data_IF_802236002188
#
_entry.id   IF_802236002188
#
_cell.length_a   1.000
_cell.length_b   1.000
_cell.length_c   1.000
_cell.angle_alpha   90.00
_cell.angle_beta   90.00
_cell.angle_gamma   90.00
#
_symmetry.space_group_name_H-M   'P 1'
#
loop_
_entity.id
_entity.type
_entity.pdbx_description
1 polymer ?
#
# COMPACT_ATOMS: atom_id res chain seq x y z
N UNK A 1 -12.22 -39.53 -47.21
CA UNK A 1 -13.19 -38.32 -47.01
C UNK A 1 -12.78 -37.70 -45.62
N UNK A 2 -11.93 -39.02 -44.54
CA UNK A 2 -11.93 -38.61 -43.16
C UNK A 2 -10.58 -37.94 -43.00
N UNK A 3 -9.53 -37.90 -44.24
CA UNK A 3 -8.42 -37.38 -43.80
C UNK A 3 -8.60 -35.60 -44.15
N UNK A 4 -9.59 -35.09 -45.15
CA UNK A 4 -10.50 -33.95 -45.40
C UNK A 4 -10.39 -33.17 -43.67
N UNK A 5 -11.73 -33.54 -43.12
CA UNK A 5 -12.40 -33.52 -42.13
C UNK A 5 -11.31 -33.34 -41.10
N UNK A 6 -10.06 -34.35 -41.13
CA UNK A 6 -9.14 -34.13 -39.62
C UNK A 6 -8.41 -32.93 -40.35
N UNK A 7 -8.12 -32.43 -41.44
CA UNK A 7 -7.75 -30.92 -41.77
C UNK A 7 -8.29 -29.66 -41.85
N UNK A 8 -9.73 -30.39 -42.09
CA UNK A 8 -10.06 -28.82 -41.89
C UNK A 8 -10.32 -28.43 -39.84
N UNK A 9 -10.19 -29.82 -39.21
CA UNK A 9 -10.64 -29.42 -37.66
C UNK A 9 -9.36 -28.80 -37.24
N UNK A 10 -8.01 -29.38 -38.04
CA UNK A 10 -6.75 -29.00 -37.27
C UNK A 10 -6.23 -27.31 -37.57
N UNK A 11 -7.04 -27.11 -38.46
CA UNK A 11 -6.73 -25.37 -39.20
C UNK A 11 -7.67 -24.81 -38.10
N UNK A 12 -9.23 -25.32 -37.52
CA UNK A 12 -9.92 -24.28 -37.11
C UNK A 12 -9.37 -24.46 -35.75
N UNK A 13 -8.97 -25.25 -34.89
CA UNK A 13 -8.51 -25.05 -34.23
C UNK A 13 -6.65 -24.38 -33.81
N UNK A 14 -6.12 -24.44 -35.11
CA UNK A 14 -5.02 -23.91 -34.78
C UNK A 14 -4.95 -22.29 -35.01
N UNK A 15 -6.32 -22.28 -35.71
CA UNK A 15 -7.12 -20.40 -35.72
C UNK A 15 -7.51 -19.89 -34.55
N UNK A 16 -8.23 -20.88 -33.80
CA UNK A 16 -8.62 -20.48 -32.66
C UNK A 16 -7.39 -20.50 -31.30
N UNK A 17 -6.54 -21.18 -31.84
CA UNK A 17 -5.12 -20.89 -30.56
C UNK A 17 -4.12 -19.64 -31.27
N UNK A 18 -3.92 -19.00 -32.35
CA UNK A 18 -3.61 -18.38 -32.67
C UNK A 18 -4.58 -17.11 -32.66
N UNK A 19 -5.79 -16.99 -32.63
CA UNK A 19 -6.55 -15.63 -32.12
C UNK A 19 -6.86 -15.48 -30.83
N UNK A 20 -6.64 -16.44 -29.99
CA UNK A 20 -6.13 -16.18 -28.65
C UNK A 20 -4.84 -16.20 -28.15
N UNK A 21 -3.92 -16.17 -28.67
CA UNK A 21 -2.70 -15.71 -28.61
C UNK A 21 -2.45 -14.40 -29.28
N UNK A 22 -3.24 -13.46 -30.35
CA UNK A 22 -3.26 -12.51 -30.60
C UNK A 22 -3.78 -11.43 -29.93
N UNK A 23 -5.28 -12.32 -29.08
CA UNK A 23 -6.01 -11.35 -28.19
C UNK A 23 -5.31 -11.43 -26.41
N UNK A 24 -4.46 -12.02 -26.49
CA UNK A 24 -3.70 -12.40 -25.06
C UNK A 24 -2.69 -11.30 -25.18
N UNK A 25 -2.48 -10.25 -26.43
CA UNK A 25 -1.43 -9.35 -26.27
C UNK A 25 -2.26 -8.31 -25.77
N UNK A 26 -3.47 -8.13 -25.17
CA UNK A 26 -3.50 -6.56 -24.17
C UNK A 26 -2.08 -6.22 -23.48
N UNK A 27 -1.38 -4.98 -23.24
CA UNK A 27 -0.43 -4.74 -22.32
C UNK A 27 -0.98 -4.72 -21.19
N UNK A 28 -1.18 -5.72 -20.39
CA UNK A 28 -1.59 -6.13 -18.75
C UNK A 28 -0.32 -5.41 -18.73
N UNK A 29 -1.00 -4.34 -17.66
CA UNK A 29 -0.03 -3.65 -16.80
C UNK A 29 1.08 -4.09 -16.12
N UNK A 30 2.12 -4.57 -16.19
CA UNK A 30 2.94 -5.30 -14.99
C UNK A 30 2.67 -4.87 -13.13
N UNK A 31 2.32 -5.62 -12.65
CA UNK A 31 2.16 -5.67 -10.90
C UNK A 31 3.33 -4.85 -10.30
N UNK A 32 2.72 -4.21 -9.58
CA UNK A 32 3.63 -3.19 -8.53
C UNK A 32 4.89 -4.07 -8.16
N UNK A 33 6.15 -3.77 -8.21
CA UNK A 33 6.87 -4.58 -8.21
C UNK A 33 7.50 -4.76 -6.30
N UNK A 34 7.27 -3.29 -5.84
CA UNK A 34 7.02 -3.44 -4.50
C UNK A 34 5.91 -4.42 -3.46
N UNK A 35 5.49 -4.82 -4.43
CA UNK A 35 4.07 -5.44 -3.16
C UNK A 35 5.09 -6.66 -3.20
N UNK A 36 5.09 -7.67 -4.26
CA UNK A 36 5.86 -8.91 -4.14
C UNK A 36 7.44 -8.39 -3.31
N UNK A 37 8.04 -7.48 -3.40
CA UNK A 37 9.42 -7.51 -3.13
C UNK A 37 9.26 -7.49 -1.96
N UNK A 38 8.55 -6.77 -0.79
CA UNK A 38 8.25 -6.64 0.38
C UNK A 38 7.45 -7.12 1.01
N UNK A 39 6.41 -8.41 0.53
CA UNK A 39 6.10 -9.07 1.18
C UNK A 39 6.06 -9.56 2.47
N UNK A 40 7.46 -10.27 2.73
CA UNK A 40 7.94 -11.11 3.64
C UNK A 40 8.29 -10.44 4.83
N UNK A 41 8.57 -9.32 4.42
CA UNK A 41 9.22 -8.10 4.94
C UNK A 41 8.24 -7.07 5.93
N UNK A 42 7.44 -6.73 4.99
CA UNK A 42 6.52 -5.49 5.51
C UNK A 42 5.14 -6.09 5.57
N UNK A 43 4.87 -6.63 4.62
CA UNK A 43 3.24 -7.17 4.77
C UNK A 43 2.25 -7.63 5.27
N UNK A 44 3.28 -8.97 5.56
CA UNK A 44 3.32 -10.22 6.28
C UNK A 44 3.42 -10.28 7.60
N UNK A 45 4.44 -9.61 8.22
CA UNK A 45 4.76 -8.71 9.24
C UNK A 45 3.06 -8.03 10.08
N UNK A 46 3.40 -6.84 8.77
CA UNK A 46 2.11 -6.22 9.10
C UNK A 46 0.62 -6.28 9.68
N UNK A 47 -0.12 -7.77 9.06
CA UNK A 47 -0.65 -8.13 8.97
C UNK A 47 -1.14 -9.08 10.25
N UNK A 48 -0.41 -9.94 10.70
CA UNK A 48 0.27 -10.50 11.86
C UNK A 48 0.14 -9.55 13.47
N UNK A 49 0.56 -8.36 12.85
CA UNK A 49 0.82 -7.25 14.01
C UNK A 49 1.77 -7.70 14.73
N UNK A 50 3.08 -7.74 13.95
CA UNK A 50 4.75 -8.34 14.43
C UNK A 50 5.66 -7.31 13.65
N UNK A 51 4.99 -6.67 12.72
CA UNK A 51 5.93 -5.80 12.09
C UNK A 51 5.84 -4.10 13.40
N UNK A 52 7.31 -4.29 13.78
CA UNK A 52 7.83 -3.22 14.55
C UNK A 52 8.55 -1.73 13.72
N UNK A 53 8.79 -0.92 14.09
CA UNK A 53 9.65 0.24 13.81
C UNK A 53 11.03 0.07 13.32
N UNK A 54 12.02 -0.40 14.24
CA UNK A 54 13.40 -0.96 14.10
C UNK A 54 13.34 -2.20 12.85
N UNK A 55 12.51 -2.77 12.64
CA UNK A 55 11.96 -4.01 11.53
C UNK A 55 11.83 -2.98 10.29
N UNK A 56 11.11 -1.72 10.22
CA UNK A 56 11.05 -0.96 9.30
C UNK A 56 12.20 -0.17 8.97
N UNK A 57 12.80 0.49 9.73
CA UNK A 57 14.15 1.40 9.22
C UNK A 57 15.06 0.56 8.58
N UNK A 58 15.23 -1.03 9.40
CA UNK A 58 16.23 -1.59 8.53
C UNK A 58 16.07 -2.25 7.01
N UNK A 59 14.68 -2.08 6.92
CA UNK A 59 13.97 -3.03 5.49
C UNK A 59 13.80 -1.68 4.14
N UNK A 60 13.82 -0.22 5.07
CA UNK A 60 13.19 0.46 3.95
C UNK A 60 14.46 2.01 3.96
N UNK A 61 15.11 2.01 5.47
CA UNK A 61 16.26 2.90 5.64
C UNK A 61 15.87 3.80 6.35
N UNK A 62 16.82 4.90 6.98
CA UNK A 62 16.54 5.70 7.71
C UNK A 62 15.13 6.27 7.81
N UNK A 63 14.20 6.57 8.86
CA UNK A 63 12.91 6.93 8.27
C UNK A 63 12.83 8.25 9.54
N UNK A 64 11.96 9.02 9.54
CA UNK A 64 11.59 10.11 10.27
C UNK A 64 10.54 9.77 11.07
N UNK A 65 10.50 10.16 12.34
CA UNK A 65 9.65 10.53 13.51
C UNK A 65 9.21 11.88 13.20
N UNK A 66 7.66 11.75 13.45
CA UNK A 66 6.66 13.23 13.13
C UNK A 66 5.24 12.78 14.06
N UNK A 67 5.19 13.68 14.99
CA UNK A 67 3.77 14.57 15.37
C UNK A 67 2.77 14.87 14.76
N UNK A 68 1.87 14.46 14.35
CA UNK A 68 0.85 14.39 13.27
C UNK A 68 -0.60 15.11 14.01
N UNK A 69 -1.07 16.22 13.10
CA UNK A 69 -2.84 15.93 13.93
C UNK A 69 -3.43 15.52 12.60
N UNK A 70 -4.02 13.86 12.80
CA UNK A 70 -4.82 13.52 12.14
C UNK A 70 -6.71 13.18 13.10
N UNK A 71 -7.77 14.43 12.31
CA UNK A 71 -9.21 14.23 12.89
C UNK A 71 -8.62 14.76 14.76
N UNK A 72 -7.81 16.11 14.41
CA UNK A 72 -7.84 16.65 15.53
C UNK A 72 -7.12 16.01 16.65
N UNK A 73 -6.76 14.85 16.55
CA UNK A 73 -6.20 13.86 17.51
C UNK A 73 -4.50 13.09 16.75
N UNK A 74 -4.05 13.41 17.96
CA UNK A 74 -2.13 13.13 18.19
C UNK A 74 -1.62 11.65 17.75
N UNK A 75 -1.04 11.74 16.72
CA UNK A 75 -0.86 10.38 15.94
C UNK A 75 0.89 10.40 15.58
N UNK A 76 1.41 9.22 15.75
CA UNK A 76 2.93 9.78 16.06
C UNK A 76 3.27 8.36 14.51
N UNK A 77 3.86 8.93 13.93
CA UNK A 77 3.89 8.58 12.26
C UNK A 77 5.73 8.30 11.99
N UNK A 78 5.94 7.28 11.40
CA UNK A 78 7.36 7.12 10.75
C UNK A 78 7.34 7.24 9.45
N UNK A 79 8.12 8.42 8.76
CA UNK A 79 8.00 8.30 7.22
C UNK A 79 9.58 8.07 6.40
N UNK A 80 9.08 7.36 5.69
CA UNK A 80 10.48 6.54 4.60
C UNK A 80 9.92 7.30 3.20
N UNK A 81 11.37 7.21 2.40
CA UNK A 81 11.37 7.10 1.10
C UNK A 81 11.99 5.95 0.70
N UNK A 82 10.72 5.49 -0.72
CA UNK A 82 11.02 4.04 -1.13
C UNK A 82 10.85 4.44 -2.83
N UNK A 83 12.54 3.41 -3.58
CA UNK A 83 12.49 4.04 -5.23
C UNK A 83 11.70 2.49 -5.77
N UNK A 84 10.95 2.50 -6.12
CA UNK A 84 10.21 1.35 -7.27
C UNK A 84 9.69 1.90 -7.84
N UNK A 85 9.09 0.63 -9.38
CA UNK A 85 8.14 0.85 -10.15
C UNK A 85 8.55 2.15 -11.22
N UNK A 86 9.82 2.60 -11.12
CA UNK A 86 10.28 3.77 -11.77
C UNK A 86 9.81 5.40 -11.15
N UNK A 87 9.54 5.31 -9.94
CA UNK A 87 9.21 6.42 -9.57
C UNK A 87 9.49 5.96 -7.63
N UNK A 88 9.36 7.47 -7.28
CA UNK A 88 9.71 7.43 -5.53
C UNK A 88 7.89 7.77 -4.76
N UNK A 89 8.35 6.72 -3.70
CA UNK A 89 7.18 6.17 -3.36
C UNK A 89 7.44 7.27 -1.84
N UNK A 90 6.34 7.50 -1.19
CA UNK A 90 6.48 7.90 0.26
C UNK A 90 5.71 7.25 1.12
N UNK A 91 6.77 6.20 2.16
CA UNK A 91 5.82 5.07 2.83
C UNK A 91 5.73 5.89 4.31
N UNK A 92 4.27 6.16 4.89
CA UNK A 92 4.38 6.43 5.94
C UNK A 92 3.44 5.51 6.97
N UNK A 93 3.78 4.98 8.18
CA UNK A 93 4.27 4.31 8.83
C UNK A 93 3.31 4.67 10.51
N UNK A 94 2.03 4.04 10.80
CA UNK A 94 1.56 4.66 11.72
C UNK A 94 2.22 3.96 12.94
N UNK A 95 2.83 4.61 14.30
CA UNK A 95 3.76 3.40 15.55
C UNK A 95 2.87 3.66 16.53
N UNK A 96 2.36 2.41 16.85
CA UNK A 96 0.93 2.10 18.15
C UNK A 96 1.29 2.57 19.05
N UNK A 97 1.13 3.18 19.76
CA UNK A 97 1.55 4.09 21.43
C UNK A 97 0.18 3.70 22.25
N UNK A 98 0.85 3.16 23.43
CA UNK A 98 -0.67 3.29 24.78
C UNK A 98 -0.89 4.74 24.86
N UNK A 99 -1.55 4.97 25.58
CA UNK A 99 -2.50 6.21 26.14
C UNK A 99 -0.96 6.99 27.10
N UNK A 100 -1.11 6.21 27.66
CA UNK A 100 0.48 7.20 28.85
C UNK A 100 1.81 7.44 28.14
N UNK A 101 2.41 6.54 27.21
CA UNK A 101 3.11 6.99 26.02
C UNK A 101 2.49 8.30 25.16
N UNK A 102 1.62 8.16 24.91
CA UNK A 102 0.82 9.48 23.77
C UNK A 102 0.95 10.63 24.54
N UNK A 103 0.28 10.58 25.30
CA UNK A 103 0.01 11.32 26.80
C UNK A 103 1.57 12.44 26.93
N UNK A 104 2.66 11.61 27.08
CA UNK A 104 3.83 11.83 27.96
C UNK A 104 4.56 12.54 26.58
N UNK A 105 4.07 12.11 24.88
CA UNK A 105 5.04 12.74 24.13
C UNK A 105 4.45 14.18 23.67
N UNK A 106 2.90 14.23 23.83
CA UNK A 106 1.87 15.41 23.51
C UNK A 106 2.81 16.63 24.52
N UNK A 107 2.33 16.02 25.41
CA UNK A 107 3.31 16.71 26.62
C UNK A 107 4.29 17.64 26.14
N UNK A 108 5.53 16.35 26.23
CA UNK A 108 6.81 16.96 25.93
C UNK A 108 7.13 17.76 24.65
N UNK A 109 6.38 17.48 23.45
CA UNK A 109 6.35 18.31 22.87
C UNK A 109 4.97 19.78 22.67
N UNK A 110 4.44 19.93 24.02
CA UNK A 110 3.57 20.81 23.93
C UNK A 110 2.36 21.07 22.49
N UNK A 111 2.56 19.71 21.91
CA UNK A 111 1.28 19.63 21.24
C UNK A 111 -0.32 19.84 21.18
N UNK A 112 -0.70 20.44 19.90
CA UNK A 112 -1.92 20.78 20.46
C UNK A 112 -2.63 20.49 19.03
N UNK A 113 -3.90 19.99 19.15
CA UNK A 113 -4.99 19.66 18.12
C UNK A 113 -4.06 21.16 16.42
N UNK A 114 -4.83 20.70 15.11
CA UNK A 114 -4.55 21.62 14.51
C UNK A 114 -2.99 21.82 14.15
N UNK A 115 -2.28 21.62 14.99
CA UNK A 115 -0.43 22.21 14.71
C UNK A 115 -0.44 21.51 13.28
N UNK A 116 0.77 21.89 13.12
CA UNK A 116 1.95 21.53 11.99
C UNK A 116 2.60 19.93 12.70
N UNK A 117 2.62 19.22 11.68
CA UNK A 117 3.55 18.96 11.82
C UNK A 117 5.05 18.62 12.33
N UNK A 118 5.19 17.84 13.57
CA UNK A 118 6.65 18.15 14.51
C UNK A 118 7.16 16.96 14.41
N UNK A 119 8.49 17.19 13.47
CA UNK A 119 9.57 16.30 13.57
C UNK A 119 10.10 15.55 15.02
N UNK A 120 10.09 14.45 15.35
CA UNK A 120 10.83 13.96 16.41
C UNK A 120 12.30 13.44 16.42
N UNK A 121 13.46 13.76 17.39
CA UNK A 121 14.28 13.45 17.17
C UNK A 121 14.77 11.93 17.02
N UNK A 122 15.76 11.79 16.21
CA UNK A 122 16.54 10.17 16.35
C UNK A 122 16.23 9.33 17.16
N UNK A 123 16.78 9.79 18.57
CA UNK A 123 16.77 9.50 19.59
C UNK A 123 15.58 8.93 20.37
N UNK A 124 14.10 9.18 20.04
CA UNK A 124 12.60 8.93 19.82
C UNK A 124 12.78 8.00 18.89
N UNK A 125 13.20 7.39 17.87
CA UNK A 125 13.18 6.68 17.02
C UNK A 125 14.13 5.10 17.80
N UNK A 126 15.10 5.51 18.04
CA UNK A 126 15.82 4.42 18.83
C UNK A 126 14.90 3.73 19.69
N UNK A 127 14.29 5.08 20.69
CA UNK A 127 13.39 4.30 22.39
C UNK A 127 12.09 3.54 21.81
N UNK A 128 11.65 3.83 20.55
CA UNK A 128 10.56 2.94 19.83
C UNK A 128 10.23 2.06 19.11
N UNK A 129 12.23 1.66 18.92
CA UNK A 129 12.37 0.85 18.29
C UNK A 129 11.51 -0.67 18.24
N UNK A 130 11.16 -0.97 19.32
CA UNK A 130 10.16 -2.12 19.77
C UNK A 130 8.75 -1.88 19.56
N UNK A 131 8.09 -0.61 18.98
CA UNK A 131 6.98 -0.71 19.10
C UNK A 131 6.14 -1.28 18.25
N UNK A 132 4.80 -1.48 17.81
CA UNK A 132 4.34 -2.01 16.47
C UNK A 132 3.82 -0.65 15.60
N UNK A 133 3.81 -1.44 14.46
CA UNK A 133 3.39 -0.53 13.16
C UNK A 133 1.91 -1.25 13.34
N UNK A 134 0.72 -0.30 13.35
CA UNK A 134 -0.63 -0.12 13.35
C UNK A 134 -0.88 -0.28 12.25
N UNK A 135 -0.39 0.67 11.11
CA UNK A 135 -0.77 0.76 9.48
C UNK A 135 0.30 1.76 8.66
N UNK A 136 0.54 0.74 7.23
CA UNK A 136 1.26 1.30 6.41
C UNK A 136 0.59 2.26 5.39
N UNK A 137 1.12 3.11 4.55
CA UNK A 137 0.47 4.24 3.68
C UNK A 137 1.44 4.27 2.81
N UNK A 138 1.41 3.87 1.34
CA UNK A 138 2.24 4.11 0.60
C UNK A 138 1.83 4.72 -0.38
N UNK A 139 2.49 6.24 -0.81
CA UNK A 139 1.91 7.58 -1.37
C UNK A 139 2.63 7.46 -2.50
N UNK A 140 2.31 7.08 -3.75
CA UNK A 140 3.17 7.72 -4.92
C UNK A 140 3.46 9.49 -5.02
N UNK A 141 4.31 9.78 -5.90
CA UNK A 141 4.96 10.88 -6.38
C UNK A 141 4.15 10.85 -7.19
N UNK A 142 3.84 10.12 -8.29
CA UNK A 142 2.74 10.63 -9.64
C UNK A 142 1.95 9.69 -9.41
N UNK A 143 0.37 9.66 -9.72
CA UNK A 143 -0.60 8.94 -9.17
C UNK A 143 -0.14 7.66 -10.45
N UNK A 144 -1.08 6.26 -10.00
CA UNK A 144 -0.67 5.42 -10.39
C UNK A 144 -1.66 4.86 -11.48
N UNK A 145 -2.08 3.98 -12.16
CA UNK A 145 -3.17 3.34 -13.09
C UNK A 145 -3.53 2.45 -12.44
N UNK A 146 -5.40 2.69 -12.70
CA UNK A 146 -5.96 1.64 -11.68
C UNK A 146 -5.57 0.33 -12.47
N UNK A 147 -5.29 0.01 -13.85
CA UNK A 147 -4.75 -0.89 -14.63
C UNK A 147 -3.76 -1.90 -13.61
N UNK A 148 -2.36 -1.28 -13.16
CA UNK A 148 -1.54 -1.33 -12.66
C UNK A 148 -1.97 -2.11 -11.39
N UNK A 149 -2.66 -1.33 -10.33
CA UNK A 149 -3.38 -1.23 -9.21
C UNK A 149 -4.38 -2.71 -9.29
N UNK A 150 -4.78 -3.07 -10.56
CA UNK A 150 -5.70 -4.44 -10.61
C UNK A 150 -4.67 -5.49 -11.13
N UNK A 151 -3.58 -5.52 -11.74
CA UNK A 151 -3.13 -6.40 -11.99
C UNK A 151 -1.91 -6.67 -10.42
N UNK A 152 -2.35 -5.56 -9.48
CA UNK A 152 -1.45 -5.96 -8.45
C UNK A 152 -2.12 -6.97 -7.39
N UNK A 153 -3.22 -6.44 -7.62
CA UNK A 153 -4.61 -6.88 -6.12
C UNK A 153 -5.50 -7.41 -7.29
N UNK A 154 -5.86 -7.67 -8.04
CA UNK A 154 -6.72 -8.03 -8.71
C UNK A 154 -7.94 -6.95 -8.62
N UNK A 155 -9.48 -7.27 -8.90
CA UNK A 155 -10.43 -6.27 -9.15
C UNK A 155 -10.55 -6.07 -7.29
N UNK A 156 -11.35 -4.84 -7.02
CA UNK A 156 -11.50 -4.33 -5.75
C UNK A 156 -12.73 -5.48 -5.47
N UNK A 157 -12.86 -5.67 -4.27
CA UNK A 157 -14.24 -6.34 -3.37
C UNK A 157 -15.22 -5.34 -3.52
N UNK A 158 -14.75 -3.98 -2.84
CA UNK A 158 -16.31 -2.95 -2.58
C UNK A 158 -15.38 -2.14 -3.46
N UNK A 159 -15.96 -1.08 -4.21
CA UNK A 159 -16.00 0.13 -3.93
C UNK A 159 -16.75 1.61 -3.49
N UNK A 160 -16.17 2.32 -2.74
CA UNK A 160 -17.01 3.14 -1.57
C UNK A 160 -17.03 4.44 -2.33
N UNK A 161 -17.64 5.40 -2.64
CA UNK A 161 -17.76 6.48 -2.53
C UNK A 161 -17.35 7.36 -1.54
N UNK A 162 -16.12 8.25 -1.79
CA UNK A 162 -15.80 9.31 -0.88
C UNK A 162 -15.82 11.15 -1.20
N UNK A 163 -15.81 11.64 -0.35
CA UNK A 163 -15.51 13.36 -0.65
C UNK A 163 -14.74 13.10 -1.85
N UNK A 164 -13.51 12.81 -2.30
CA UNK A 164 -12.43 13.18 -3.25
C UNK A 164 -12.23 12.01 -4.70
N UNK A 165 -13.47 11.34 -4.40
CA UNK A 165 -13.25 10.07 -5.51
C UNK A 165 -13.92 8.59 -4.90
N UNK A 166 -12.89 7.69 -4.87
CA UNK A 166 -13.54 6.66 -4.49
C UNK A 166 -12.48 5.88 -3.39
N UNK A 167 -12.99 4.83 -3.00
CA UNK A 167 -11.87 4.18 -1.78
C UNK A 167 -12.42 2.63 -2.33
N UNK A 168 -11.58 1.96 -2.70
CA UNK A 168 -11.23 0.60 -3.63
C UNK A 168 -10.87 -0.17 -2.28
N UNK A 169 -11.44 -1.32 -1.87
CA UNK A 169 -11.70 -2.20 -0.18
C UNK A 169 -10.97 -3.74 -0.96
N UNK A 170 -9.75 -3.97 -0.35
CA UNK A 170 -9.44 -5.28 -0.84
C UNK A 170 -9.16 -6.24 0.56
N UNK A 171 -10.39 -6.63 0.86
CA UNK A 171 -10.01 -7.19 2.47
C UNK A 171 -9.37 -8.29 2.93
N UNK A 172 -8.67 -9.28 1.43
CA UNK A 172 -7.93 -10.25 1.60
C UNK A 172 -6.17 -10.29 1.92
N UNK A 173 -6.38 -9.21 1.23
CA UNK A 173 -5.02 -8.37 1.10
C UNK A 173 -4.56 -7.37 2.02
N UNK A 174 -6.03 -6.96 2.93
CA UNK A 174 -6.20 -5.77 4.00
C UNK A 174 -5.82 -4.48 3.74
N UNK A 175 -5.89 -4.40 2.28
CA UNK A 175 -5.36 -2.71 1.49
C UNK A 175 -6.88 -1.98 1.60
N UNK A 176 -6.51 -0.77 1.55
CA UNK A 176 -7.42 0.06 0.77
C UNK A 176 -6.91 1.04 0.03
N UNK A 177 -7.30 1.40 -1.21
CA UNK A 177 -6.73 2.18 -2.23
C UNK A 177 -7.43 3.25 -2.63
N UNK A 178 -7.14 4.41 -2.69
CA UNK A 178 -7.89 5.85 -2.71
C UNK A 178 -7.59 6.26 -4.12
N UNK A 179 -8.26 6.26 -5.11
CA UNK A 179 -8.72 6.87 -6.26
C UNK A 179 -9.92 7.53 -6.66
N UNK A 180 -9.11 8.34 -7.99
CA UNK A 180 -9.83 9.47 -8.29
C UNK A 180 -9.89 9.11 -10.06
N UNK A 181 -11.04 9.33 -10.36
CA UNK A 181 -11.12 8.70 -11.58
C UNK A 181 -10.49 7.38 -12.19
N UNK A 182 -9.19 7.56 -13.59
CA UNK A 182 -8.78 6.16 -12.98
C UNK A 182 -7.58 5.92 -12.56
N UNK A 183 -7.18 6.73 -12.21
CA UNK A 183 -5.74 7.04 -10.81
C UNK A 183 -5.81 6.38 -9.16
N UNK A 184 -4.64 5.88 -8.92
CA UNK A 184 -4.73 5.76 -7.84
C UNK A 184 -3.42 6.28 -6.83
N UNK A 185 -3.88 7.15 -5.93
CA UNK A 185 -3.16 7.97 -4.93
C UNK A 185 -2.47 7.60 -3.53
N UNK A 186 -2.94 6.83 -3.58
CA UNK A 186 -2.38 5.88 -1.89
C UNK A 186 -2.89 4.75 -2.20
N UNK A 187 -1.74 3.49 -1.15
CA UNK A 187 -2.23 2.15 -1.23
C UNK A 187 -1.62 2.36 0.34
N UNK A 188 -3.00 2.05 0.77
CA UNK A 188 -3.08 1.81 2.53
C UNK A 188 -3.52 0.44 3.40
N UNK A 189 -2.21 0.02 3.77
CA UNK A 189 -2.33 -1.71 4.61
C UNK A 189 -3.10 -1.13 6.29
N UNK A 190 -3.54 -2.05 7.06
CA UNK A 190 -3.57 -2.22 8.12
C UNK A 190 -4.86 -1.97 8.71
N UNK A 191 -6.28 -2.26 7.35
CA UNK A 191 -7.44 -1.93 8.17
C UNK A 191 -7.63 -2.84 9.16
N UNK A 192 -7.84 -2.51 10.00
CA UNK A 192 -8.91 -2.94 11.51
C UNK A 192 -8.98 -1.71 12.28
N UNK A 193 -10.32 -1.32 12.39
CA UNK A 193 -10.78 0.05 13.15
C UNK A 193 -11.69 0.69 12.49
N UNK A 194 -12.95 0.14 12.60
CA UNK A 194 -14.24 0.90 12.41
C UNK A 194 -14.66 0.81 11.12
N UNK A 195 -15.43 0.33 10.16
CA UNK A 195 -16.54 1.26 9.39
C UNK A 195 -17.75 1.22 10.37
#
# INVERSE_FOLDING_TARGET
>A
MRVRIATILSAVVLSFFALGYWMGGEDTAEPLAWQERYNDALWVPLKERRLELGTLERTLGEGRLWLISADDQPLLVSRYGLQSDGQAWRVQAVVELNAEQMDSLVQAQAWQPGQHDQPLSPAVGEALAAQAISRLSLIPAEAVDVEQIQATFGNPDMRLEVAEGEAWVYPKAGVVIAVTGEQAHSVMYGLQGGL
#
